data_IF_659724044597
#
_entry.id   IF_659724044597
#
_cell.length_a   1.000
_cell.length_b   1.000
_cell.length_c   1.000
_cell.angle_alpha   90.00
_cell.angle_beta   90.00
_cell.angle_gamma   90.00
#
_symmetry.space_group_name_H-M   'P 1'
#
loop_
_entity.id
_entity.type
_entity.pdbx_description
1 polymer ?
#
# COMPACT_ATOMS: atom_id res chain seq x y z
N UNK A 1 -4.21 -21.61 -20.14
CA UNK A 1 -5.25 -19.69 -19.62
C UNK A 1 -3.74 -18.97 -20.26
N UNK A 2 -4.20 -18.37 -21.17
CA UNK A 2 -3.45 -17.63 -21.67
C UNK A 2 -3.15 -15.72 -20.90
N UNK A 3 -2.53 -15.42 -20.71
CA UNK A 3 -2.55 -13.87 -20.71
C UNK A 3 -3.50 -13.01 -20.75
N UNK A 4 -3.80 -13.01 -22.32
CA UNK A 4 -5.42 -12.33 -22.49
C UNK A 4 -6.45 -12.67 -21.67
N UNK A 5 -6.72 -13.97 -22.27
CA UNK A 5 -8.19 -14.08 -21.05
C UNK A 5 -8.09 -13.81 -19.86
N UNK A 6 -6.60 -14.18 -19.15
CA UNK A 6 -6.95 -13.13 -17.59
C UNK A 6 -7.24 -12.13 -17.74
N UNK A 7 -6.63 -11.21 -18.64
CA UNK A 7 -7.11 -9.57 -18.64
C UNK A 7 -8.14 -9.07 -19.36
N UNK A 8 -8.73 -10.09 -20.37
CA UNK A 8 -10.07 -10.01 -21.04
C UNK A 8 -10.47 -11.39 -20.76
N UNK A 9 -11.42 -11.58 -19.47
CA UNK A 9 -11.85 -12.77 -19.23
C UNK A 9 -13.32 -12.87 -19.71
N UNK A 10 -13.57 -14.09 -20.53
CA UNK A 10 -14.62 -14.38 -21.87
C UNK A 10 -16.26 -14.32 -20.50
N UNK A 11 -17.00 -14.66 -20.92
CA UNK A 11 -18.46 -14.67 -20.36
C UNK A 11 -18.46 -16.25 -20.32
N UNK A 12 -19.35 -16.65 -19.32
CA UNK A 12 -19.70 -17.94 -19.14
C UNK A 12 -18.40 -18.73 -18.29
N UNK A 13 -17.77 -18.34 -17.45
CA UNK A 13 -16.83 -19.10 -16.46
C UNK A 13 -17.58 -19.59 -15.56
N UNK A 14 -17.28 -20.81 -15.14
CA UNK A 14 -17.33 -21.21 -13.96
C UNK A 14 -16.70 -20.79 -12.90
N UNK A 15 -17.30 -21.14 -11.58
CA UNK A 15 -17.03 -19.67 -10.33
C UNK A 15 -15.59 -20.54 -10.16
N UNK A 16 -15.11 -21.51 -10.43
CA UNK A 16 -13.80 -22.07 -9.92
C UNK A 16 -12.59 -20.90 -10.78
N UNK A 17 -13.12 -21.03 -12.21
CA UNK A 17 -12.34 -20.18 -12.94
C UNK A 17 -12.26 -18.68 -12.71
N UNK A 18 -13.34 -18.13 -12.13
CA UNK A 18 -13.67 -16.81 -11.70
C UNK A 18 -12.78 -17.22 -10.51
N UNK A 19 -12.51 -17.55 -9.29
CA UNK A 19 -11.39 -17.21 -8.50
C UNK A 19 -10.64 -17.20 -8.95
N UNK A 20 -10.25 -17.97 -9.67
CA UNK A 20 -8.57 -18.77 -9.88
C UNK A 20 -8.09 -17.33 -10.85
N UNK A 21 -8.85 -16.91 -11.83
CA UNK A 21 -8.26 -15.79 -12.74
C UNK A 21 -8.47 -14.51 -11.68
N UNK A 22 -9.28 -14.16 -10.76
CA UNK A 22 -9.24 -13.26 -9.31
C UNK A 22 -8.24 -13.37 -8.84
N UNK A 23 -7.48 -14.64 -8.23
CA UNK A 23 -6.33 -14.52 -7.91
C UNK A 23 -4.65 -14.36 -8.29
N UNK A 24 -5.33 -14.37 -9.71
CA UNK A 24 -3.99 -14.53 -10.73
C UNK A 24 -3.95 -12.78 -10.83
N UNK A 25 -5.13 -12.01 -10.37
CA UNK A 25 -5.22 -10.50 -10.94
C UNK A 25 -4.91 -10.12 -9.57
N UNK A 26 -4.86 -10.51 -8.43
CA UNK A 26 -4.50 -10.28 -6.58
C UNK A 26 -2.80 -10.14 -7.06
N UNK A 27 -2.20 -11.28 -7.73
CA UNK A 27 -0.86 -11.47 -7.47
C UNK A 27 -0.30 -10.18 -8.65
N UNK A 28 -0.66 -10.26 -10.13
CA UNK A 28 -0.48 -9.44 -11.06
C UNK A 28 -0.73 -7.91 -9.87
N UNK A 29 -1.86 -7.61 -9.63
CA UNK A 29 -1.62 -5.84 -8.57
C UNK A 29 -0.55 -6.00 -7.76
N UNK A 30 -0.78 -7.26 -6.71
CA UNK A 30 0.32 -6.62 -6.06
C UNK A 30 1.89 -6.62 -6.48
N UNK A 31 2.13 -7.00 -7.62
CA UNK A 31 3.53 -6.98 -8.47
C UNK A 31 3.60 -5.58 -9.39
N UNK A 32 2.28 -4.75 -9.90
CA UNK A 32 2.67 -3.61 -11.04
C UNK A 32 1.96 -2.75 -10.24
N UNK A 33 3.23 -1.74 -10.24
CA UNK A 33 2.75 0.09 -9.86
C UNK A 33 1.62 0.18 -10.28
N UNK A 34 0.18 0.57 -9.31
CA UNK A 34 -0.91 1.21 -9.82
C UNK A 34 -0.65 2.34 -8.64
N UNK A 35 -1.31 3.57 -9.43
CA UNK A 35 -1.75 4.72 -8.74
C UNK A 35 -2.16 4.42 -6.98
N UNK A 36 -3.17 3.67 -6.89
CA UNK A 36 -4.01 3.89 -5.77
C UNK A 36 -3.55 3.32 -4.82
N UNK A 37 -2.90 2.33 -4.60
CA UNK A 37 -2.51 1.12 -3.85
C UNK A 37 -1.30 0.77 -3.63
N UNK A 38 -0.37 1.32 -4.75
CA UNK A 38 1.31 0.94 -4.78
C UNK A 38 1.95 1.68 -3.45
N UNK A 39 1.65 2.61 -3.38
CA UNK A 39 2.87 3.49 -2.49
C UNK A 39 2.35 2.70 -1.30
N UNK A 40 0.93 2.15 -0.89
CA UNK A 40 0.38 1.61 0.27
C UNK A 40 0.83 0.28 0.49
N UNK A 41 0.95 -0.68 -0.20
CA UNK A 41 1.46 -1.89 -0.22
C UNK A 41 2.61 -2.05 -0.36
N UNK A 42 3.39 -1.25 -1.06
CA UNK A 42 4.99 -1.18 -0.98
C UNK A 42 5.61 -0.75 0.20
N UNK A 43 4.48 0.47 0.81
CA UNK A 43 5.09 0.82 2.27
C UNK A 43 4.91 -0.34 3.32
N UNK A 44 3.54 -1.57 3.18
CA UNK A 44 3.54 -2.35 4.12
C UNK A 44 4.36 -3.39 3.67
N UNK A 45 4.88 -3.81 2.39
CA UNK A 45 5.55 -4.71 2.43
C UNK A 45 7.33 -4.52 2.58
N UNK A 46 8.03 -3.12 2.19
CA UNK A 46 9.25 -2.84 3.36
C UNK A 46 8.94 -2.49 4.71
N UNK A 47 8.27 -1.97 5.47
CA UNK A 47 8.15 -1.44 6.52
C UNK A 47 6.98 -2.30 7.11
N UNK A 48 6.59 -3.46 6.85
CA UNK A 48 5.67 -4.64 7.98
C UNK A 48 6.47 -5.59 7.57
N UNK A 49 5.91 -6.40 6.62
CA UNK A 49 6.19 -7.41 6.34
C UNK A 49 8.06 -7.98 5.69
N UNK A 50 8.88 -7.16 6.04
CA UNK A 50 10.06 -7.15 6.09
C UNK A 50 10.70 -7.40 7.53
N UNK A 51 10.15 -7.24 8.68
CA UNK A 51 10.46 -7.92 9.80
C UNK A 51 9.40 -8.90 10.64
N UNK A 52 9.99 -9.34 11.57
CA UNK A 52 8.96 -10.24 12.23
C UNK A 52 8.03 -9.67 13.04
N UNK A 53 8.29 -8.48 13.79
CA UNK A 53 7.04 -7.76 14.42
C UNK A 53 6.05 -7.18 13.46
N UNK A 54 6.56 -6.69 12.07
CA UNK A 54 5.57 -5.71 11.41
C UNK A 54 4.57 -7.27 10.94
N UNK A 55 5.12 -8.50 10.53
CA UNK A 55 3.84 -9.00 10.07
C UNK A 55 2.49 -9.38 10.00
N UNK A 56 2.09 -9.13 11.27
CA UNK A 56 0.85 -8.99 12.00
C UNK A 56 -0.17 -7.80 11.36
N UNK A 57 0.76 -6.51 11.39
CA UNK A 57 0.22 -5.31 11.38
C UNK A 57 0.06 -5.38 9.43
N UNK A 58 1.02 -6.33 9.06
CA UNK A 58 1.18 -6.54 7.13
C UNK A 58 -0.68 -7.22 7.14
N UNK A 59 -0.33 -8.49 7.43
CA UNK A 59 -1.61 -9.35 7.80
C UNK A 59 -3.06 -8.23 7.96
N UNK A 60 -3.13 -7.86 8.75
CA UNK A 60 -4.23 -6.91 9.22
C UNK A 60 -4.59 -5.55 8.13
N UNK A 61 -3.41 -5.45 7.77
CA UNK A 61 -3.83 -4.44 6.66
C UNK A 61 -4.16 -5.00 5.43
N UNK A 62 -3.64 -6.16 4.94
CA UNK A 62 -4.20 -7.01 3.69
C UNK A 62 -5.80 -7.47 3.75
N UNK A 63 -5.74 -7.87 5.13
CA UNK A 63 -6.75 -8.51 5.76
C UNK A 63 -8.19 -7.24 5.53
N UNK A 64 -8.12 -6.39 6.02
CA UNK A 64 -8.62 -5.21 5.66
C UNK A 64 -9.19 -4.78 4.33
N UNK A 65 -8.01 -5.07 3.73
CA UNK A 65 -7.95 -4.63 1.99
C UNK A 65 -9.14 -5.23 1.33
N UNK A 66 -8.70 -6.87 1.58
CA UNK A 66 -9.44 -8.27 1.29
C UNK A 66 -10.97 -7.75 1.72
N UNK A 67 -11.36 -7.48 2.64
CA UNK A 67 -12.59 -7.31 2.86
C UNK A 67 -13.41 -6.36 2.38
N UNK A 68 -12.55 -4.96 1.72
CA UNK A 68 -12.98 -4.13 1.01
C UNK A 68 -13.66 -4.64 -0.21
N UNK A 69 -12.80 -5.28 -1.19
CA UNK A 69 -12.51 -5.94 -1.80
C UNK A 69 -13.63 -6.82 -1.93
N UNK A 70 -14.27 -7.28 -1.65
CA UNK A 70 -15.18 -8.40 -1.29
C UNK A 70 -16.36 -7.79 -1.69
N UNK A 71 -16.51 -6.51 -0.24
CA UNK A 71 -17.81 -5.49 -0.29
C UNK A 71 -17.71 -5.19 -1.95
N UNK A 72 -16.57 -4.39 -2.72
CA UNK A 72 -16.92 -3.74 -3.74
C UNK A 72 -17.39 -5.10 -4.79
N UNK A 73 -16.87 -6.20 -4.59
CA UNK A 73 -17.47 -6.92 -6.01
C UNK A 73 -18.67 -7.76 -5.49
N UNK A 74 -18.96 -7.76 -4.12
CA UNK A 74 -20.73 -7.35 -3.98
C UNK A 74 -21.78 -6.12 -4.28
N UNK A 75 -21.12 -5.07 -4.73
CA UNK A 75 -21.73 -4.01 -5.04
C UNK A 75 -21.40 -4.08 -6.22
N UNK A 76 -20.18 -4.56 -7.15
CA UNK A 76 -20.12 -4.80 -8.49
C UNK A 76 -21.95 -5.57 -9.13
N UNK A 77 -21.70 -6.69 -8.34
CA UNK A 77 -23.03 -7.64 -8.75
C UNK A 77 -24.42 -7.36 -8.43
N UNK A 78 -24.38 -6.07 -7.59
CA UNK A 78 -25.96 -5.70 -7.16
C UNK A 78 -26.54 -4.11 -8.24
N UNK A 79 -25.06 -3.99 -8.72
CA UNK A 79 -25.20 -2.48 -9.74
C UNK A 79 -24.27 -1.64 -9.81
N UNK A 80 -23.35 -1.47 -8.80
CA UNK A 80 -22.22 0.03 -8.51
C UNK A 80 -22.13 0.13 -10.04
N UNK A 81 -21.91 -0.36 -11.08
CA UNK A 81 -21.76 0.16 -12.42
C UNK A 81 -22.29 0.96 -12.99
N UNK A 82 -23.49 1.36 -13.01
CA UNK A 82 -24.40 2.27 -13.35
C UNK A 82 -24.49 3.52 -12.64
N UNK A 83 -23.58 3.23 -10.99
CA UNK A 83 -23.19 4.48 -10.44
C UNK A 83 -22.15 5.24 -11.13
N UNK A 84 -21.52 4.90 -11.15
CA UNK A 84 -19.78 4.73 -12.14
C UNK A 84 -19.88 5.35 -13.56
N UNK A 85 -20.85 4.76 -14.14
CA UNK A 85 -21.07 5.77 -15.59
C UNK A 85 -21.97 7.06 -15.50
N UNK A 86 -22.41 7.76 -13.76
CA UNK A 86 -23.41 8.76 -14.42
C UNK A 86 -22.07 9.63 -13.79
N UNK A 87 -20.92 9.47 -12.80
CA UNK A 87 -20.31 10.20 -11.61
C UNK A 87 -18.95 9.77 -12.10
N UNK A 88 -17.86 10.89 -12.67
CA UNK A 88 -16.51 10.53 -12.40
C UNK A 88 -16.26 10.78 -11.04
N UNK A 89 -15.81 9.50 -10.16
CA UNK A 89 -15.11 9.47 -9.17
C UNK A 89 -13.94 9.58 -8.89
N UNK A 90 -12.99 9.15 -9.93
CA UNK A 90 -11.49 9.23 -9.83
C UNK A 90 -10.55 10.36 -9.89
N UNK A 91 -11.34 11.76 -9.71
CA UNK A 91 -10.67 12.92 -8.84
C UNK A 91 -11.33 13.06 -7.04
N UNK A 92 -12.16 12.79 -6.65
CA UNK A 92 -12.80 12.73 -5.54
C UNK A 92 -12.05 11.75 -4.94
N UNK A 93 -12.01 10.41 -5.14
CA UNK A 93 -11.33 9.13 -4.79
C UNK A 93 -9.84 9.32 -4.60
N UNK A 94 -8.76 10.24 -5.82
CA UNK A 94 -7.35 10.69 -5.36
C UNK A 94 -7.18 11.08 -4.26
N UNK A 95 -8.13 12.42 -4.46
CA UNK A 95 -8.41 13.29 -2.81
C UNK A 95 -8.46 12.88 -1.79
N UNK A 96 -8.96 11.75 -1.38
CA UNK A 96 -10.06 11.16 0.07
C UNK A 96 -8.74 10.27 0.29
N UNK A 97 -7.96 9.07 -0.92
CA UNK A 97 -6.89 8.53 -0.61
C UNK A 97 -5.51 9.07 -0.31
N UNK A 98 -5.64 10.52 -1.20
CA UNK A 98 -4.42 10.84 -1.02
C UNK A 98 -4.45 11.69 0.88
N UNK A 99 -5.25 12.11 0.97
CA UNK A 99 -5.47 12.88 2.42
C UNK A 99 -5.05 11.89 3.08
N UNK A 100 -5.62 10.72 3.64
CA UNK A 100 -5.68 9.42 4.32
C UNK A 100 -4.35 9.32 3.98
N UNK A 101 -3.38 9.19 3.00
CA UNK A 101 -2.09 8.73 3.24
C UNK A 101 -0.99 9.68 3.53
N UNK A 102 -1.74 10.85 3.25
CA UNK A 102 -0.68 11.84 3.76
C UNK A 102 -0.86 11.90 5.42
N UNK A 103 -2.06 11.50 6.32
CA UNK A 103 -2.13 11.90 7.70
C UNK A 103 -1.80 10.77 7.91
N UNK A 104 -1.82 9.17 7.51
CA UNK A 104 -1.15 8.20 7.44
C UNK A 104 0.40 8.32 7.92
N UNK A 105 0.98 8.85 7.09
CA UNK A 105 2.26 9.19 6.40
C UNK A 105 2.84 10.21 7.50
N UNK A 106 2.31 11.33 7.79
CA UNK A 106 2.28 12.62 8.89
C UNK A 106 2.82 11.79 10.45
N UNK A 107 2.20 10.87 10.53
CA UNK A 107 1.60 10.16 12.36
C UNK A 107 2.75 8.93 12.26
N UNK A 108 3.59 8.64 11.02
CA UNK A 108 4.76 7.51 10.90
C UNK A 108 5.98 8.39 11.55
N UNK A 109 6.39 9.70 10.51
CA UNK A 109 7.42 10.27 10.60
C UNK A 109 7.01 11.56 11.57
N UNK A 110 6.38 12.28 12.27
CA UNK A 110 6.39 13.35 13.03
C UNK A 110 5.32 12.73 14.39
N UNK A 111 5.05 11.70 14.55
CA UNK A 111 4.22 11.45 15.82
C UNK A 111 2.74 12.19 16.27
N UNK A 112 2.16 12.98 15.71
CA UNK A 112 1.35 13.66 15.86
C UNK A 112 0.33 13.04 15.38
N UNK A 113 -0.64 12.73 16.38
CA UNK A 113 -2.31 12.37 16.23
C UNK A 113 -2.99 13.13 15.68
N UNK A 114 -3.70 13.44 14.52
CA UNK A 114 -4.43 14.32 14.29
C UNK A 114 -5.64 13.62 15.02
N UNK A 115 -6.00 13.92 15.50
CA UNK A 115 -7.69 13.61 16.38
C UNK A 115 -8.63 13.52 15.07
N UNK A 116 -8.88 12.47 14.51
CA UNK A 116 -10.22 12.10 13.72
C UNK A 116 -11.24 11.99 14.39
N UNK A 117 -12.57 12.55 14.16
CA UNK A 117 -14.25 12.70 14.84
C UNK A 117 -14.34 11.04 15.18
N UNK A 118 -14.12 9.90 14.10
CA UNK A 118 -14.37 8.46 13.89
C UNK A 118 -13.02 7.97 15.60
N UNK A 119 -12.04 8.67 15.92
CA UNK A 119 -11.47 7.94 17.13
C UNK A 119 -12.48 8.17 18.27
N UNK A 120 -13.51 8.81 18.58
CA UNK A 120 -14.46 9.32 19.16
C UNK A 120 -15.72 7.90 19.29
N UNK A 121 -15.43 7.57 18.48
CA UNK A 121 -16.48 6.30 17.98
C UNK A 121 -15.79 4.77 18.91
N UNK A 122 -14.92 4.84 18.79
CA UNK A 122 -14.16 3.74 19.33
C UNK A 122 -13.36 3.99 20.35
N UNK A 123 -13.53 4.10 21.81
CA UNK A 123 -12.64 4.39 23.13
C UNK A 123 -11.39 3.71 23.13
N UNK A 124 -10.36 4.30 22.42
CA UNK A 124 -9.41 3.20 22.83
C UNK A 124 -8.94 4.20 24.02
N UNK A 125 -8.80 2.99 25.25
CA UNK A 125 -8.35 3.14 26.42
C UNK A 125 -6.93 4.16 26.40
N UNK A 126 -6.49 4.95 27.21
CA UNK A 126 -4.91 5.42 27.93
C UNK A 126 -4.25 4.54 28.24
N UNK A 127 -3.40 4.13 27.27
CA UNK A 127 -1.98 3.51 27.98
C UNK A 127 -0.62 3.95 27.45
N UNK A 128 -0.96 5.21 28.16
CA UNK A 128 0.74 5.20 28.89
C UNK A 128 1.00 4.17 29.77
N UNK A 129 1.87 3.14 28.93
CA UNK A 129 2.92 2.77 29.88
C UNK A 129 3.86 3.39 29.65
N UNK A 130 4.73 4.49 30.96
CA UNK A 130 6.41 3.97 31.05
C UNK A 130 6.60 3.24 31.18
N UNK A 131 7.16 2.69 29.97
CA UNK A 131 8.76 2.03 30.30
C UNK A 131 9.60 2.37 29.20
N UNK A 132 10.29 3.49 30.07
CA UNK A 132 11.36 3.56 29.08
C UNK A 132 12.74 2.67 29.84
N UNK A 133 12.55 1.54 28.76
CA UNK A 133 13.74 0.88 28.20
C UNK A 133 14.52 1.61 27.09
N UNK A 134 15.53 0.92 27.66
CA UNK A 134 16.77 1.95 26.66
C UNK A 134 16.59 1.68 25.15
N UNK A 135 15.90 2.19 24.78
CA UNK A 135 15.76 2.06 22.85
C UNK A 135 16.74 2.97 22.73
N UNK A 136 17.69 2.40 21.74
CA UNK A 136 18.86 3.85 20.91
C UNK A 136 17.79 4.84 20.49
N UNK A 137 18.51 5.69 20.53
CA UNK A 137 18.07 7.29 20.53
C UNK A 137 17.47 7.52 19.05
N UNK A 138 17.17 6.58 17.50
CA UNK A 138 17.12 6.38 16.74
C UNK A 138 15.65 5.72 16.45
N UNK A 139 15.02 5.23 18.00
CA UNK A 139 13.80 4.65 17.98
C UNK A 139 12.53 5.51 18.71
N UNK A 140 12.91 6.64 19.20
CA UNK A 140 12.50 7.55 19.93
C UNK A 140 11.74 8.31 19.20
N UNK A 141 11.76 8.82 17.63
CA UNK A 141 11.69 9.35 16.44
C UNK A 141 10.29 9.07 16.00
N UNK A 142 9.91 8.00 15.85
CA UNK A 142 9.14 7.28 14.60
C UNK A 142 8.18 6.58 14.97
N UNK A 143 6.83 6.51 15.13
CA UNK A 143 5.49 5.70 15.92
C UNK A 143 5.43 4.27 14.98
N UNK A 144 5.35 3.72 15.70
CA UNK A 144 3.74 2.76 15.29
C UNK A 144 2.62 2.91 14.85
N UNK A 145 1.79 2.41 13.60
CA UNK A 145 0.20 2.41 13.37
C UNK A 145 -0.20 1.47 14.44
N UNK A 146 -1.05 1.80 15.61
CA UNK A 146 -2.09 0.87 15.97
C UNK A 146 -2.20 -0.60 15.11
N UNK A 147 -2.05 -1.87 15.82
CA UNK A 147 -3.27 -2.48 14.87
C UNK A 147 -4.50 -2.56 14.28
N UNK A 148 -5.01 -1.51 15.23
CA UNK A 148 -6.66 -1.23 14.54
C UNK A 148 -6.26 -0.71 13.38
N UNK A 149 -5.75 0.28 13.83
CA UNK A 149 -5.43 1.32 12.52
C UNK A 149 -5.05 0.73 11.02
N UNK A 150 -4.73 -0.20 11.56
CA UNK A 150 -4.15 -1.25 10.06
C UNK A 150 -5.57 -1.33 9.63
N UNK A 151 -5.72 -2.03 9.81
CA UNK A 151 -7.23 -2.69 9.39
C UNK A 151 -8.41 -2.04 8.97
N UNK A 152 -8.36 -0.45 9.51
CA UNK A 152 -8.99 0.67 8.41
C UNK A 152 -8.51 1.22 7.50
N UNK A 153 -6.79 1.05 7.26
CA UNK A 153 -5.98 1.69 6.55
C UNK A 153 -5.89 0.95 5.36
N UNK A 154 -6.34 -0.29 5.86
CA UNK A 154 -6.44 -1.10 4.56
C UNK A 154 -7.90 -1.04 3.83
N UNK A 155 -9.01 -0.82 4.56
CA UNK A 155 -10.46 -0.71 4.25
C UNK A 155 -10.76 0.53 2.94
N UNK A 156 -9.74 1.18 3.72
CA UNK A 156 -9.71 3.06 2.85
C UNK A 156 -8.93 2.47 1.68
N UNK A 157 -7.90 2.19 2.17
CA UNK A 157 -7.01 1.54 0.64
C UNK A 157 -7.32 0.84 -0.26
N UNK A 158 -8.63 0.15 0.08
CA UNK A 158 -8.95 -0.73 -1.07
C UNK A 158 -10.16 0.11 -1.92
N UNK A 159 -10.45 1.07 -1.79
CA UNK A 159 -11.23 2.37 -2.46
C UNK A 159 -11.17 2.43 -3.55
N UNK A 160 -9.37 2.44 -3.65
CA UNK A 160 -8.90 2.82 -5.06
C UNK A 160 -9.37 2.21 -6.52
N UNK A 161 -9.68 2.39 -7.51
CA UNK A 161 -10.54 2.24 -8.44
C UNK A 161 -9.36 1.82 -9.56
N UNK A 162 -8.66 0.77 -9.62
CA UNK A 162 -7.47 0.73 -11.00
C UNK A 162 -8.40 -0.11 -11.59
N UNK A 163 -7.47 -0.94 -12.88
CA UNK A 163 -7.61 -1.79 -14.30
C UNK A 163 -8.07 -2.86 -13.78
N UNK A 164 -7.19 -3.45 -12.89
CA UNK A 164 -7.54 -4.82 -12.40
C UNK A 164 -8.67 -4.90 -11.27
N UNK A 165 -9.05 -3.94 -10.31
CA UNK A 165 -10.05 -3.87 -9.39
C UNK A 165 -11.60 -3.19 -10.39
N UNK A 166 -10.91 -2.73 -11.76
CA UNK A 166 -12.39 -2.57 -12.83
C UNK A 166 -12.85 -4.17 -13.35
N UNK A 167 -11.87 -4.85 -13.66
CA UNK A 167 -11.97 -6.38 -13.90
C UNK A 167 -12.77 -7.24 -13.16
N UNK A 168 -12.51 -7.68 -12.17
CA UNK A 168 -12.50 -8.21 -10.82
C UNK A 168 -14.31 -7.52 -10.53
N UNK A 169 -14.87 -6.16 -10.32
CA UNK A 169 -15.97 -5.84 -10.14
C UNK A 169 -16.67 -5.60 -10.83
N UNK A 170 -16.51 -5.42 -12.44
CA UNK A 170 -17.36 -4.82 -13.17
C UNK A 170 -17.87 -6.69 -14.38
N UNK A 171 -16.69 -7.47 -14.09
CA UNK A 171 -16.53 -8.10 -15.14
C UNK A 171 -16.58 -9.96 -14.59
N UNK A 172 -15.72 -9.43 -13.65
CA UNK A 172 -15.77 -11.43 -13.03
C UNK A 172 -17.14 -11.35 -12.28
N UNK A 173 -17.10 -10.07 -11.16
CA UNK A 173 -18.31 -10.13 -9.92
C UNK A 173 -19.81 -10.40 -10.75
N UNK A 174 -20.17 -10.12 -11.97
CA UNK A 174 -21.80 -10.01 -12.34
C UNK A 174 -21.74 -11.32 -12.77
N UNK A 175 -20.63 -12.19 -13.09
CA UNK A 175 -20.75 -13.64 -13.89
C UNK A 175 -21.30 -14.80 -12.59
N UNK A 176 -21.26 -13.99 -11.45
CA UNK A 176 -21.00 -15.16 -10.22
C UNK A 176 -22.81 -15.27 -10.37
N UNK A 177 -22.98 -16.97 -9.53
CA UNK A 177 -24.09 -17.39 -9.99
C UNK A 177 -25.21 -16.54 -9.10
N UNK A 178 -24.38 -15.87 -8.25
CA UNK A 178 -25.83 -15.13 -6.97
C UNK A 178 -24.72 -14.30 -5.90
N UNK A 179 -25.79 -13.45 -5.44
CA UNK A 179 -25.38 -12.21 -4.73
C UNK A 179 -24.34 -13.07 -3.51
N UNK A 180 -24.40 -14.09 -3.01
CA UNK A 180 -24.00 -14.75 -2.22
C UNK A 180 -22.30 -15.31 -2.31
N UNK A 181 -22.46 -15.33 -3.67
CA UNK A 181 -20.98 -16.02 -4.25
C UNK A 181 -19.94 -14.53 -4.52
N UNK A 182 -20.53 -13.27 -4.84
CA UNK A 182 -20.33 -11.72 -5.03
C UNK A 182 -18.55 -11.61 -4.47
N UNK A 183 -18.80 -12.04 -3.47
CA UNK A 183 -17.76 -11.85 -2.64
C UNK A 183 -16.48 -12.62 -2.92
N UNK A 184 -16.78 -13.67 -3.44
CA UNK A 184 -15.26 -14.10 -4.24
C UNK A 184 -14.61 -13.76 -4.48
N UNK A 185 -14.88 -13.08 -5.85
CA UNK A 185 -13.54 -12.58 -6.53
C UNK A 185 -12.88 -11.50 -5.61
N UNK A 186 -13.16 -10.86 -5.13
CA UNK A 186 -12.98 -9.71 -4.26
C UNK A 186 -11.78 -10.81 -3.18
N UNK A 187 -12.04 -11.58 -2.38
CA UNK A 187 -11.50 -12.18 -1.67
C UNK A 187 -10.32 -12.66 -2.07
N UNK A 188 -10.54 -13.64 -3.48
CA UNK A 188 -9.23 -13.99 -4.28
C UNK A 188 -8.51 -13.40 -4.79
N UNK A 189 -8.73 -12.41 -5.30
CA UNK A 189 -7.98 -11.04 -5.96
C UNK A 189 -6.87 -10.48 -4.50
N UNK A 190 -7.73 -10.31 -3.00
CA UNK A 190 -6.73 -9.88 -1.96
C UNK A 190 -6.06 -10.92 -1.48
N UNK A 191 -6.46 -12.15 -1.54
CA UNK A 191 -5.60 -13.23 -1.17
C UNK A 191 -4.47 -13.29 -2.06
N UNK A 192 -4.38 -13.41 -3.08
CA UNK A 192 -3.14 -12.90 -4.28
C UNK A 192 -2.47 -11.78 -4.40
N UNK A 193 -3.20 -10.58 -4.02
CA UNK A 193 -2.34 -9.23 -3.43
C UNK A 193 -1.75 -9.83 -2.20
N UNK A 194 -2.13 -9.97 -1.58
CA UNK A 194 -1.83 -10.65 0.13
C UNK A 194 -0.16 -11.40 -0.43
N UNK A 195 -0.29 -11.60 -0.90
CA UNK A 195 0.59 -13.18 -0.99
C UNK A 195 1.97 -12.21 -1.58
N UNK A 196 1.39 -11.67 -2.93
CA UNK A 196 2.69 -10.81 -3.27
C UNK A 196 3.05 -9.59 -2.38
N UNK A 197 2.42 -9.13 -1.69
CA UNK A 197 3.72 -7.87 -0.45
C UNK A 197 4.01 -8.93 0.35
N UNK A 198 3.98 -10.18 1.10
CA UNK A 198 4.62 -11.26 1.95
C UNK A 198 5.92 -11.46 0.76
N UNK A 199 5.68 -11.56 -0.53
CA UNK A 199 6.82 -12.36 -1.78
C UNK A 199 7.69 -10.97 -1.30
N UNK A 200 7.49 -9.91 -2.19
CA UNK A 200 8.09 -8.27 -2.00
C UNK A 200 8.65 -8.75 -0.41
N UNK A 201 8.01 -8.28 0.58
CA UNK A 201 8.51 -8.06 1.93
C UNK A 201 9.43 -9.25 2.46
N UNK A 202 9.52 -10.39 1.83
CA UNK A 202 10.76 -11.57 2.30
C UNK A 202 12.08 -11.15 1.22
N UNK A 203 11.71 -11.03 0.09
CA UNK A 203 12.87 -10.26 -1.06
C UNK A 203 13.47 -8.97 -0.39
N UNK A 204 12.89 -8.14 0.11
CA UNK A 204 13.47 -6.88 0.58
C UNK A 204 14.19 -7.04 2.31
N UNK A 205 13.72 -8.24 2.98
CA UNK A 205 14.75 -8.68 4.15
C UNK A 205 15.52 -9.50 3.68
N UNK A 206 15.59 -10.13 2.71
CA UNK A 206 16.89 -10.97 1.57
C UNK A 206 17.96 -10.29 1.77
N UNK A 207 17.16 -9.26 0.54
CA UNK A 207 18.65 -8.04 0.02
C UNK A 207 19.00 -7.36 1.42
N UNK A 208 18.03 -6.87 2.35
CA UNK A 208 19.08 -6.15 3.57
C UNK A 208 19.63 -7.16 4.36
N UNK A 209 19.83 -8.44 4.09
CA UNK A 209 20.38 -9.27 5.16
C UNK A 209 21.88 -9.58 4.42
N UNK A 210 21.93 -9.23 2.95
CA UNK A 210 23.05 -9.43 2.26
C UNK A 210 23.95 -7.64 2.25
N UNK A 211 23.26 -7.09 2.79
CA UNK A 211 23.90 -5.21 3.00
C UNK A 211 24.18 -5.98 4.36
N UNK A 212 24.40 -6.57 5.28
CA UNK A 212 24.61 -6.80 6.67
C UNK A 212 23.90 -5.81 8.14
N UNK A 213 22.66 -5.42 7.27
CA UNK A 213 21.74 -4.67 8.50
C UNK A 213 20.93 -5.47 8.97
N UNK A 214 20.85 -5.12 10.36
CA UNK A 214 20.25 -5.67 11.26
C UNK A 214 18.90 -5.35 11.27
N UNK A 215 18.24 -6.03 12.41
CA UNK A 215 16.88 -6.01 12.25
C UNK A 215 16.03 -4.48 12.75
N UNK A 216 16.84 -3.92 13.61
CA UNK A 216 17.28 -2.58 13.46
C UNK A 216 16.82 -1.31 12.54
N UNK A 217 18.12 -1.36 11.59
CA UNK A 217 17.95 -0.74 10.57
C UNK A 217 17.21 -1.17 9.96
N UNK A 218 16.47 -2.49 9.63
CA UNK A 218 15.44 -2.54 8.69
C UNK A 218 14.37 -1.95 8.87
N UNK A 219 13.99 -2.20 10.03
CA UNK A 219 12.84 -1.05 10.88
C UNK A 219 12.64 -0.08 10.35
N UNK A 220 14.08 0.77 10.74
CA UNK A 220 13.83 2.47 10.71
C UNK A 220 14.08 2.57 9.17
N UNK A 221 14.42 1.63 8.47
CA UNK A 221 14.73 2.08 6.69
C UNK A 221 13.15 1.55 6.38
N UNK A 222 12.50 0.28 6.63
CA UNK A 222 10.63 0.20 6.49
C UNK A 222 10.23 1.52 6.81
N UNK A 223 10.14 1.66 8.24
CA UNK A 223 9.11 2.93 8.55
C UNK A 223 9.68 4.54 8.00
N UNK A 224 10.50 4.83 7.60
CA UNK A 224 10.98 5.71 7.20
C UNK A 224 10.55 6.13 5.39
N UNK A 225 10.46 5.28 5.09
CA UNK A 225 10.36 4.62 3.54
C UNK A 225 8.99 4.93 3.51
N UNK A 226 8.34 3.85 4.36
CA UNK A 226 6.98 3.96 4.16
C UNK A 226 5.95 5.11 4.59
N UNK A 227 6.73 5.88 5.39
CA UNK A 227 5.95 7.47 6.09
C UNK A 227 6.93 8.14 5.01
N UNK A 228 7.57 8.69 4.53
CA UNK A 228 7.69 9.25 3.54
C UNK A 228 7.29 9.43 1.93
N UNK A 229 7.03 7.78 1.60
CA UNK A 229 6.16 7.24 0.54
C UNK A 229 4.79 8.16 1.17
N UNK A 230 4.20 7.22 1.88
CA UNK A 230 2.68 7.66 2.46
C UNK A 230 2.83 9.66 2.61
N UNK A 231 3.72 10.00 3.11
CA UNK A 231 3.60 11.53 3.14
C UNK A 231 3.39 11.88 1.95
N UNK A 232 4.31 12.31 1.26
CA UNK A 232 4.55 13.16 -0.25
C UNK A 232 3.69 12.62 -1.08
N UNK A 233 3.75 11.27 -1.12
CA UNK A 233 2.68 10.59 -1.83
C UNK A 233 0.99 10.88 -1.97
N UNK A 234 0.68 10.87 -0.87
CA UNK A 234 -0.30 11.26 -0.17
C UNK A 234 -1.03 13.06 -0.74
N UNK A 235 0.15 13.84 -0.99
CA UNK A 235 0.03 15.33 -0.95
C UNK A 235 -0.13 15.24 -2.16
N UNK A 236 0.80 14.64 -3.42
CA UNK A 236 0.84 14.41 -4.96
C UNK A 236 -0.48 13.90 -4.84
N UNK A 237 -1.19 12.77 -4.47
CA UNK A 237 -2.44 12.30 -5.19
C UNK A 237 -3.40 13.37 -4.94
N UNK A 238 -2.99 13.79 -3.95
CA UNK A 238 -4.19 15.29 -3.27
C UNK A 238 -4.34 16.02 -4.54
N UNK A 239 -3.01 16.78 -4.50
CA UNK A 239 -3.15 18.02 -5.69
C UNK A 239 -3.63 17.14 -6.93
N UNK A 240 -2.91 16.10 -7.47
CA UNK A 240 -3.29 15.61 -8.69
C UNK A 240 -4.77 15.18 -8.60
N UNK A 241 -5.46 15.05 -7.75
CA UNK A 241 -7.35 14.94 -7.89
C UNK A 241 -7.34 16.40 -7.94
N UNK A 242 -7.32 16.98 -7.31
CA UNK A 242 -8.04 18.59 -7.56
C UNK A 242 -7.87 18.58 -8.74
N UNK A 243 -6.86 18.47 -9.03
CA UNK A 243 -6.20 18.94 -10.70
C UNK A 243 -7.26 18.51 -11.74
N UNK A 244 -7.57 16.97 -12.12
CA UNK A 244 -8.30 16.49 -12.42
C UNK A 244 -9.84 16.95 -12.23
N UNK A 245 -10.34 17.01 -10.75
CA UNK A 245 -11.67 17.61 -10.49
C UNK A 245 -11.82 19.42 -11.45
N UNK A 246 -10.57 19.78 -11.47
CA UNK A 246 -10.54 21.07 -12.05
C UNK A 246 -10.40 21.47 -13.56
N UNK A 247 -10.00 20.03 -13.93
CA UNK A 247 -9.75 20.13 -15.26
C UNK A 247 -9.70 18.65 -16.31
N UNK A 248 -10.67 18.05 -15.81
CA UNK A 248 -10.99 16.85 -16.51
C UNK A 248 -10.79 16.21 -17.40
N UNK A 249 -10.11 16.90 -18.75
CA UNK A 249 -9.78 16.55 -20.11
C UNK A 249 -8.27 16.22 -19.87
N UNK A 250 -7.60 16.34 -18.22
CA UNK A 250 -5.86 15.83 -18.32
C UNK A 250 -6.74 14.10 -18.09
N UNK A 251 -7.32 13.76 -17.51
CA UNK A 251 -7.64 12.66 -17.17
C UNK A 251 -7.63 11.41 -18.61
N UNK A 252 -7.95 12.18 -19.21
CA UNK A 252 -8.12 11.58 -20.84
C UNK A 252 -6.88 11.27 -21.63
N UNK A 253 -5.93 11.94 -21.41
CA UNK A 253 -4.54 11.88 -21.83
C UNK A 253 -3.86 10.65 -21.65
N UNK A 254 -4.06 9.60 -22.85
CA UNK A 254 -3.17 8.52 -22.71
C UNK A 254 -2.09 8.37 -24.16
N UNK A 255 -1.34 7.58 -23.07
CA UNK A 255 -0.21 7.56 -24.93
C UNK A 255 0.04 5.60 -24.81
N UNK A 256 -0.64 5.45 -25.90
CA UNK A 256 -0.12 3.36 -25.63
C UNK A 256 1.16 3.39 -25.80
N UNK A 257 1.23 2.05 -24.90
CA UNK A 257 3.13 1.65 -24.84
C UNK A 257 3.06 0.69 -25.58
N UNK A 258 1.94 -0.46 -26.48
CA UNK A 258 1.63 -1.36 -26.86
C UNK A 258 2.08 -2.68 -25.69
N UNK A 259 1.96 -2.33 -24.38
CA UNK A 259 2.02 -3.34 -23.46
C UNK A 259 0.81 -3.87 -22.63
N UNK A 260 0.71 -5.30 -22.99
CA UNK A 260 -0.98 -5.23 -23.06
C UNK A 260 -1.51 -5.10 -21.46
N UNK A 261 -0.42 -5.38 -20.58
CA UNK A 261 -0.41 -5.32 -18.84
C UNK A 261 -1.22 -4.03 -18.32
N UNK A 262 -2.28 -4.39 -17.63
CA UNK A 262 -2.73 -2.82 -17.50
C UNK A 262 -1.76 -2.19 -16.28
N UNK A 263 -2.04 -0.88 -16.16
CA UNK A 263 -1.04 0.45 -16.02
C UNK A 263 0.47 0.79 -16.66
N UNK A 264 0.54 -0.67 -17.15
CA UNK A 264 1.76 -0.79 -18.48
C UNK A 264 1.31 -0.09 -19.90
N UNK A 265 0.03 -0.43 -20.01
CA UNK A 265 -0.68 -0.08 -21.39
C UNK A 265 -0.64 1.17 -22.06
N UNK A 266 -0.61 1.99 -21.10
CA UNK A 266 -0.53 3.43 -21.52
C UNK A 266 0.21 4.48 -20.37
N UNK A 267 0.93 5.34 -20.95
CA UNK A 267 1.51 6.40 -20.45
C UNK A 267 0.35 7.21 -19.86
N UNK A 268 -0.13 7.56 -18.81
CA UNK A 268 -1.21 8.03 -18.37
C UNK A 268 -0.91 9.05 -17.00
N UNK A 269 -2.00 9.69 -16.66
CA UNK A 269 -1.92 9.89 -15.23
C UNK A 269 -1.71 9.19 -14.33
N UNK A 270 -2.00 8.37 -14.12
CA UNK A 270 -2.04 6.53 -13.21
C UNK A 270 -0.70 6.32 -13.20
N UNK A 271 -0.06 6.12 -14.85
CA UNK A 271 1.06 5.70 -14.87
C UNK A 271 2.28 6.66 -13.88
N UNK A 272 1.75 8.02 -14.59
CA UNK A 272 3.29 8.64 -13.81
C UNK A 272 2.65 9.38 -12.52
N UNK A 273 1.58 9.08 -12.05
CA UNK A 273 1.46 9.21 -10.15
C UNK A 273 2.21 7.67 -9.97
N UNK A 274 1.92 6.09 -10.40
CA UNK A 274 2.57 5.04 -9.66
C UNK A 274 4.13 5.65 -9.99
N UNK A 275 4.70 5.91 -10.68
CA UNK A 275 6.18 5.67 -11.12
C UNK A 275 7.03 7.09 -10.03
N UNK A 276 5.92 8.05 -10.11
CA UNK A 276 6.24 9.26 -9.65
C UNK A 276 6.59 9.44 -8.12
N UNK A 277 5.30 8.69 -7.44
CA UNK A 277 5.27 8.80 -6.34
C UNK A 277 5.85 6.92 -5.69
N UNK A 278 5.91 5.87 -6.34
CA UNK A 278 6.92 4.39 -5.60
C UNK A 278 8.31 4.66 -6.32
N UNK A 279 8.73 5.07 -7.72
CA UNK A 279 9.78 4.86 -8.38
C UNK A 279 10.45 5.81 -7.68
N UNK A 280 9.59 7.11 -7.88
CA UNK A 280 10.49 8.18 -7.41
C UNK A 280 10.68 8.65 -5.48
N UNK A 281 9.72 8.95 -4.94
CA UNK A 281 9.76 9.25 -3.83
C UNK A 281 9.96 7.76 -2.85
N UNK A 282 9.39 6.81 -3.23
CA UNK A 282 9.94 5.44 -2.77
C UNK A 282 11.60 5.25 -2.81
N UNK A 283 11.91 5.08 -4.20
CA UNK A 283 13.52 5.10 -4.14
C UNK A 283 14.49 5.84 -3.59
N UNK A 284 14.14 7.10 -3.42
CA UNK A 284 15.05 8.37 -3.19
C UNK A 284 14.50 8.17 -1.59
N UNK A 285 13.76 8.09 -0.97
CA UNK A 285 13.13 7.70 0.66
C UNK A 285 14.18 6.17 0.76
N UNK A 286 14.51 4.80 0.21
CA UNK A 286 15.19 4.15 0.62
C UNK A 286 16.86 4.76 0.58
N UNK A 287 16.99 5.12 -0.91
CA UNK A 287 18.78 5.37 -0.56
C UNK A 287 18.90 6.25 0.51
N UNK A 288 17.91 7.53 1.07
CA UNK A 288 18.05 8.43 1.85
C UNK A 288 18.20 7.95 3.66
N UNK A 289 17.37 7.23 3.99
CA UNK A 289 16.92 6.28 4.57
C UNK A 289 18.41 5.14 5.28
N UNK A 290 19.30 4.64 4.18
CA UNK A 290 20.37 3.81 4.39
C UNK A 290 21.71 5.20 4.38
N UNK A 291 21.59 5.80 3.87
CA UNK A 291 22.72 7.01 4.12
C UNK A 291 22.70 7.57 5.79
N UNK A 292 21.23 7.37 6.24
CA UNK A 292 20.84 7.72 7.71
C UNK A 292 21.25 7.09 8.36
N UNK A 293 21.29 5.52 7.92
CA UNK A 293 21.43 4.40 8.94
C UNK A 293 23.51 4.51 9.21
N UNK A 294 23.62 4.55 7.93
CA UNK A 294 25.18 4.95 7.51
C UNK A 294 26.03 5.72 8.56
N UNK A 295 25.62 6.66 8.43
CA UNK A 295 25.80 7.93 9.20
C UNK A 295 25.48 7.71 10.61
N UNK A 296 24.60 7.42 11.42
CA UNK A 296 24.67 6.93 12.63
C UNK A 296 25.18 5.71 12.89
N UNK A 297 25.89 4.58 12.37
CA UNK A 297 26.65 3.63 12.91
C UNK A 297 28.22 4.58 12.68
N UNK A 298 28.42 5.43 12.18
CA UNK A 298 30.09 6.12 11.99
C UNK A 298 29.79 7.51 13.26
N UNK A 299 28.32 7.71 13.51
CA UNK A 299 28.83 8.63 14.98
C UNK A 299 28.82 7.73 15.97
N UNK A 300 28.07 6.56 15.89
CA UNK A 300 27.90 6.14 17.10
C UNK A 300 29.86 4.61 17.07
N UNK A 301 30.44 4.65 16.30
CA UNK A 301 31.64 4.06 16.20
C UNK A 301 32.83 5.16 16.76
N UNK A 302 32.46 6.70 16.43
CA UNK A 302 33.41 7.90 17.18
C UNK A 302 32.84 8.43 18.00
N UNK A 303 31.78 7.78 18.82
CA UNK A 303 31.30 8.26 20.15
C UNK A 303 31.68 7.35 21.19
N UNK A 304 31.74 5.94 20.86
CA UNK A 304 32.37 5.01 21.35
C UNK A 304 34.34 5.21 22.22
N UNK A 305 34.32 5.34 23.28
CA UNK A 305 35.83 5.77 23.09
C UNK A 305 36.34 4.25 23.14
N UNK A 306 37.80 4.53 22.78
CA UNK A 306 38.68 3.70 22.63
C UNK A 306 39.16 3.14 23.95
N UNK A 307 38.65 1.86 24.26
CA UNK A 307 39.25 1.59 25.32
C UNK A 307 40.26 0.69 25.20
N UNK A 308 41.57 1.53 24.36
CA UNK A 308 42.50 0.62 24.99
C UNK A 308 43.56 1.32 25.61
N UNK A 309 44.31 0.45 26.44
CA UNK A 309 45.40 0.63 27.00
C UNK A 309 45.24 1.05 28.27
N UNK A 310 45.19 0.14 29.29
CA UNK A 310 45.65 0.88 30.82
C UNK A 310 46.27 -0.72 30.70
N UNK A 311 47.68 -0.50 31.02
CA UNK A 311 48.90 -1.33 31.77
C UNK A 311 48.12 -1.85 33.33
N UNK A 312 49.36 -2.82 33.76
CA UNK A 312 50.18 -3.44 33.59
C UNK A 312 50.14 -5.07 34.06
#
# INVERSE_FOLDING_TARGET
>A
MDLSQILNPPSGLTLTEIMLISFILGMMHGATPDEHTWPITFSYAIGKYSTKSGMKAGFLFSAGFTLQRMLLTTLGFIGLAAFYQRYNLDGPVYIVVGIVMAIAGSYILKGKYIHLPVDLLFRGGKHHSEQTERLPMHESQLKDVPLKMTVVHGLIAGFGFGAYATIITFVLAPQVPSVLYAPLPGLFFGLGTMSMQIIFGAMFASIARTRKLDEDDVKYIGRSTAGRTLYYGGMTFSVVGLIILLLPTIDSIAIPTGNPIPNLDAINIGFLLAVGVVGGIGVISIIKSMREVERFKRRDALASPHIQGGES
#
